data_IF_373988043577
#
_entry.id   IF_373988043577
#
_cell.length_a   1.000
_cell.length_b   1.000
_cell.length_c   1.000
_cell.angle_alpha   90.00
_cell.angle_beta   90.00
_cell.angle_gamma   90.00
#
_symmetry.space_group_name_H-M   'P 1'
#
loop_
_entity.id
_entity.type
_entity.pdbx_description
1 polymer ?
#
# COMPACT_ATOMS: atom_id res chain seq x y z
N UNK A 1 -5.53 -15.35 -2.51
CA UNK A 1 -6.85 -14.66 -2.75
C UNK A 1 -7.92 -15.04 -3.22
N UNK A 2 -9.11 -14.75 -3.22
CA UNK A 2 -10.10 -15.53 -3.87
C UNK A 2 -11.25 -14.24 -4.11
N UNK A 3 -12.57 -14.76 -4.60
CA UNK A 3 -13.57 -13.69 -4.53
C UNK A 3 -14.00 -12.77 -3.84
N UNK A 4 -14.43 -13.37 -3.03
CA UNK A 4 -15.10 -12.88 -1.93
C UNK A 4 -14.32 -11.79 -0.95
N UNK A 5 -12.66 -12.22 -0.71
CA UNK A 5 -11.87 -11.25 -0.35
C UNK A 5 -11.53 -9.89 -1.36
N UNK A 6 -11.36 -10.09 -3.04
CA UNK A 6 -11.49 -8.92 -3.60
C UNK A 6 -12.46 -8.33 -3.40
N UNK A 7 -13.76 -9.07 -3.16
CA UNK A 7 -14.64 -7.72 -3.44
C UNK A 7 -15.00 -7.38 -2.32
N UNK A 8 -15.01 -7.83 -0.99
CA UNK A 8 -14.49 -7.04 0.52
C UNK A 8 -13.44 -6.23 0.70
N UNK A 9 -12.14 -6.35 -0.09
CA UNK A 9 -11.09 -4.95 -0.07
C UNK A 9 -11.70 -3.98 -1.01
N UNK A 10 -12.58 -4.40 -2.23
CA UNK A 10 -12.55 -3.13 -3.40
C UNK A 10 -14.17 -2.21 -2.68
N UNK A 11 -14.80 -2.69 -1.61
CA UNK A 11 -15.94 -1.84 -1.23
C UNK A 11 -14.65 -1.26 0.17
N UNK A 12 -14.18 -1.59 0.66
CA UNK A 12 -12.67 -1.31 1.63
C UNK A 12 -12.47 0.16 0.88
N UNK A 13 -12.09 -0.03 -0.04
CA UNK A 13 -11.28 1.04 -0.89
C UNK A 13 -12.02 1.95 -1.36
N UNK A 14 -13.57 1.60 -1.67
CA UNK A 14 -14.62 2.96 -2.24
C UNK A 14 -15.06 3.84 -0.59
N UNK A 15 -15.06 2.80 0.60
CA UNK A 15 -15.27 3.80 1.80
C UNK A 15 -13.90 4.72 2.06
N UNK A 16 -13.17 4.01 1.68
CA UNK A 16 -11.55 4.79 1.85
C UNK A 16 -11.42 6.29 1.29
N UNK A 17 -11.91 5.60 -0.25
CA UNK A 17 -11.81 7.06 -0.86
C UNK A 17 -13.25 8.00 -0.71
N UNK A 18 -13.88 7.45 -0.37
CA UNK A 18 -15.27 8.73 -0.20
C UNK A 18 -14.18 9.19 1.48
N UNK A 19 -14.30 8.99 2.83
CA UNK A 19 -13.99 9.16 3.69
C UNK A 19 -12.76 10.43 3.13
N UNK A 20 -11.50 10.37 2.32
CA UNK A 20 -10.88 11.38 2.13
C UNK A 20 -11.43 12.02 0.85
N UNK A 21 -12.60 12.13 0.67
CA UNK A 21 -13.06 13.04 -0.54
C UNK A 21 -12.45 13.04 -1.69
N UNK A 22 -12.07 11.91 -2.19
CA UNK A 22 -10.60 11.63 -3.16
C UNK A 22 -11.79 11.27 -4.79
N UNK A 23 -12.41 11.35 -5.98
CA UNK A 23 -12.90 11.30 -6.34
C UNK A 23 -12.52 9.88 -7.53
N UNK A 24 -12.34 8.88 -6.84
CA UNK A 24 -12.36 7.30 -6.70
C UNK A 24 -12.99 6.33 -6.42
N UNK A 25 -13.52 5.32 -7.10
CA UNK A 25 -14.71 4.46 -6.60
C UNK A 25 -13.29 3.30 -5.69
N UNK A 26 -13.59 1.99 -5.78
CA UNK A 26 -12.85 1.06 -5.60
C UNK A 26 -12.88 0.01 -6.41
N UNK A 27 -11.71 -0.49 -6.46
CA UNK A 27 -11.08 -1.72 -7.31
C UNK A 27 -10.10 -2.50 -6.27
N UNK A 28 -10.10 -3.99 -6.65
CA UNK A 28 -9.09 -4.69 -6.01
C UNK A 28 -8.82 -5.92 -6.92
N UNK A 29 -7.63 -6.29 -7.33
CA UNK A 29 -7.56 -7.05 -7.89
C UNK A 29 -6.06 -8.20 -7.63
N UNK A 30 -5.69 -9.96 -8.12
CA UNK A 30 -4.39 -9.66 -7.77
C UNK A 30 -4.66 -11.68 -8.59
N UNK A 31 -3.29 -12.21 -8.21
CA UNK A 31 -2.93 -13.43 -8.95
C UNK A 31 -2.93 -14.40 -7.36
N UNK A 32 -3.31 -15.23 -8.30
CA UNK A 32 -3.56 -16.61 -6.95
C UNK A 32 -1.99 -17.07 -7.11
N UNK A 33 -0.77 -17.30 -6.07
CA UNK A 33 0.20 -17.50 -6.43
C UNK A 33 0.74 -17.38 -4.54
N UNK A 34 1.61 -18.04 -4.66
CA UNK A 34 2.83 -17.37 -3.27
C UNK A 34 3.92 -17.47 -3.20
N UNK A 35 4.25 -15.75 -3.48
CA UNK A 35 5.04 -14.95 -4.08
C UNK A 35 6.38 -15.86 -3.09
N UNK A 36 6.68 -16.07 -2.27
CA UNK A 36 7.32 -16.54 -1.17
C UNK A 36 8.12 -18.30 -1.69
N UNK A 37 7.71 -18.75 -2.42
CA UNK A 37 8.13 -20.04 -3.20
C UNK A 37 8.69 -19.26 -4.61
N UNK A 38 8.75 -18.02 -5.36
CA UNK A 38 8.99 -18.03 -6.71
C UNK A 38 9.69 -17.01 -6.47
N UNK A 39 11.04 -17.42 -7.78
CA UNK A 39 11.77 -16.27 -7.86
C UNK A 39 11.54 -14.95 -8.26
N UNK A 40 12.43 -14.12 -8.33
CA UNK A 40 11.96 -12.63 -8.56
C UNK A 40 11.76 -12.53 -10.19
N UNK A 41 12.25 -13.36 -11.26
CA UNK A 41 12.02 -13.70 -12.52
C UNK A 41 10.65 -14.33 -13.16
N UNK A 42 10.31 -15.34 -12.22
CA UNK A 42 8.54 -15.39 -12.14
C UNK A 42 7.41 -14.84 -11.74
N UNK A 43 7.81 -13.90 -10.36
CA UNK A 43 6.96 -12.77 -10.53
C UNK A 43 7.29 -11.97 -11.12
N UNK A 44 8.37 -11.53 -11.93
CA UNK A 44 8.36 -10.83 -12.84
C UNK A 44 7.38 -11.05 -14.06
N UNK A 45 7.81 -12.15 -14.59
CA UNK A 45 6.94 -12.79 -15.43
C UNK A 45 5.15 -12.67 -15.26
N UNK A 46 4.87 -13.31 -14.15
CA UNK A 46 3.55 -13.23 -13.26
C UNK A 46 2.80 -11.87 -13.51
N UNK A 47 3.63 -10.56 -13.09
CA UNK A 47 3.59 -9.28 -13.25
C UNK A 47 3.08 -8.75 -14.22
N UNK A 48 4.19 -9.18 -15.46
CA UNK A 48 3.66 -8.63 -16.85
C UNK A 48 2.65 -9.56 -17.89
N UNK A 49 2.58 -10.59 -17.35
CA UNK A 49 1.48 -11.09 -18.03
C UNK A 49 0.04 -10.80 -17.43
N UNK A 50 0.30 -10.79 -16.05
CA UNK A 50 -1.23 -9.94 -15.11
C UNK A 50 -1.36 -8.52 -15.93
N UNK A 51 -0.49 -7.99 -15.79
CA UNK A 51 -0.52 -6.25 -16.24
C UNK A 51 -1.11 -6.06 -17.93
N UNK A 52 -0.71 -7.24 -18.87
CA UNK A 52 -1.45 -7.15 -20.46
C UNK A 52 -2.44 -7.53 -20.18
N UNK A 53 -2.73 -8.61 -18.91
CA UNK A 53 -4.50 -9.19 -19.54
C UNK A 53 -5.18 -8.25 -18.80
N UNK A 54 -4.74 -7.07 -18.02
CA UNK A 54 -6.01 -5.83 -17.42
C UNK A 54 -5.59 -5.19 -18.16
N UNK A 55 -4.96 -4.64 -18.90
CA UNK A 55 -4.77 -3.28 -19.70
C UNK A 55 -5.80 -2.29 -19.73
N UNK A 56 -6.84 -3.16 -20.73
CA UNK A 56 -7.84 -2.84 -20.97
C UNK A 56 -8.52 -1.80 -20.10
N UNK A 57 -8.46 -2.46 -18.68
CA UNK A 57 -8.86 -2.06 -17.77
C UNK A 57 -8.49 -0.89 -16.86
N UNK A 58 -7.17 -0.83 -16.95
CA UNK A 58 -6.24 -0.20 -16.31
C UNK A 58 -5.65 1.57 -17.20
N UNK A 59 -5.31 2.27 -16.07
CA UNK A 59 -5.28 3.78 -17.10
C UNK A 59 -5.28 4.87 -16.00
N UNK A 60 -4.21 5.99 -16.22
CA UNK A 60 -4.65 7.26 -15.51
C UNK A 60 -5.59 7.86 -15.58
N UNK A 61 -7.05 7.93 -16.00
CA UNK A 61 -8.20 7.92 -16.61
C UNK A 61 -9.08 6.69 -16.28
N UNK A 62 -8.54 5.79 -15.83
CA UNK A 62 -9.09 4.59 -15.20
C UNK A 62 -8.81 3.84 -13.45
N UNK A 63 -8.68 2.47 -13.66
CA UNK A 63 -7.93 1.92 -12.73
C UNK A 63 -6.54 2.40 -12.69
N UNK A 64 -6.26 2.74 -11.10
CA UNK A 64 -4.62 2.83 -10.98
C UNK A 64 -4.46 1.53 -10.05
N UNK A 65 -3.25 0.84 -10.48
CA UNK A 65 -2.85 0.20 -9.11
C UNK A 65 -1.87 0.41 -8.53
N UNK A 66 -2.22 -0.20 -7.24
CA UNK A 66 -1.13 0.10 -6.25
C UNK A 66 -0.29 -1.28 -5.29
N UNK A 67 0.31 -0.80 -4.79
CA UNK A 67 1.28 -1.78 -4.40
C UNK A 67 0.58 -2.56 -3.21
N UNK A 68 -0.11 -3.93 -2.24
CA UNK A 68 -0.35 -3.95 -1.87
C UNK A 68 0.35 -5.48 -1.12
N UNK A 69 -0.51 -6.43 -0.39
CA UNK A 69 -0.12 -7.50 -0.11
C UNK A 69 0.71 -8.73 -0.79
N UNK A 70 2.56 -8.89 -1.47
CA UNK A 70 2.98 -9.71 -2.02
C UNK A 70 3.48 -9.13 -3.14
N UNK A 71 3.64 -7.17 -3.16
CA UNK A 71 3.95 -6.28 -4.05
C UNK A 71 4.87 -5.26 -3.77
N UNK A 72 5.76 -5.02 -4.16
CA UNK A 72 6.55 -3.95 -4.14
C UNK A 72 6.14 -2.48 -4.99
N UNK A 73 7.48 -2.07 -4.58
CA UNK A 73 7.80 -0.84 -5.68
C UNK A 73 8.24 -1.41 -7.01
N UNK A 74 8.68 -2.17 -7.03
CA UNK A 74 9.60 -3.13 -8.68
C UNK A 74 8.63 -3.73 -9.46
N UNK A 75 7.52 -4.44 -8.59
CA UNK A 75 6.05 -5.08 -9.28
C UNK A 75 5.19 -3.77 -9.83
N UNK A 76 5.52 -2.26 -9.57
CA UNK A 76 4.82 -1.64 -9.96
C UNK A 76 5.39 -1.22 -11.05
N UNK A 77 7.08 -1.00 -10.60
CA UNK A 77 7.96 -0.76 -12.38
C UNK A 77 7.25 -1.40 -13.74
N UNK A 78 7.28 -2.84 -13.18
CA UNK A 78 7.25 -3.73 -13.88
C UNK A 78 5.95 -3.45 -14.79
N UNK A 79 4.77 -3.30 -14.00
CA UNK A 79 3.70 -2.78 -13.97
C UNK A 79 3.79 -1.74 -15.15
N UNK A 80 4.28 -0.49 -14.59
CA UNK A 80 4.31 0.81 -15.90
C UNK A 80 4.75 0.53 -16.81
N UNK A 81 5.86 -0.16 -17.12
CA UNK A 81 6.86 -0.97 -18.28
C UNK A 81 6.40 -1.48 -19.08
N UNK A 82 5.61 -2.63 -18.82
CA UNK A 82 4.61 -3.41 -19.39
C UNK A 82 3.33 -2.31 -19.80
N UNK A 83 2.79 -1.33 -19.34
CA UNK A 83 1.95 -1.30 -19.94
C UNK A 83 2.44 -0.12 -20.91
N UNK A 84 3.28 0.60 -20.67
CA UNK A 84 3.52 1.70 -21.56
C UNK A 84 4.49 0.83 -23.22
N UNK A 85 4.73 0.05 -22.82
CA UNK A 85 4.95 -0.51 -23.97
C UNK A 85 3.97 -0.92 -24.73
N UNK A 86 2.48 -1.79 -24.12
CA UNK A 86 1.27 -1.80 -24.96
C UNK A 86 0.52 -0.81 -25.56
N UNK A 87 1.34 0.46 -24.78
CA UNK A 87 0.79 2.09 -25.26
C UNK A 87 1.94 2.76 -26.24
N UNK A 88 2.78 2.06 -26.34
CA UNK A 88 4.22 2.57 -27.53
C UNK A 88 4.64 3.94 -27.09
N UNK A 89 4.54 4.38 -25.64
CA UNK A 89 5.08 5.90 -24.88
C UNK A 89 4.70 5.05 -23.72
N UNK A 90 5.67 6.41 -22.53
CA UNK A 90 5.52 5.83 -21.39
C UNK A 90 4.90 6.74 -20.65
N UNK A 91 3.67 5.74 -20.15
CA UNK A 91 2.37 6.36 -19.18
C UNK A 91 2.87 6.06 -17.87
N UNK A 92 3.44 7.23 -16.80
CA UNK A 92 3.68 7.13 -15.36
C UNK A 92 2.60 7.16 -14.81
N UNK A 93 1.26 7.62 -15.26
CA UNK A 93 0.25 7.93 -14.36
C UNK A 93 -0.36 6.42 -14.15
N UNK A 94 0.04 5.92 -14.79
CA UNK A 94 -1.16 4.25 -14.99
C UNK A 94 -0.82 3.57 -13.61
N UNK A 95 -0.13 3.48 -12.64
CA UNK A 95 0.36 2.74 -11.81
C UNK A 95 0.89 3.67 -10.33
N UNK A 96 0.61 4.12 -8.90
CA UNK A 96 1.17 4.12 -7.91
C UNK A 96 1.96 3.70 -7.18
N UNK A 97 2.86 3.95 -6.51
CA UNK A 97 4.06 3.29 -5.37
C UNK A 97 5.22 2.66 -6.47
N UNK A 98 5.12 3.07 -7.45
CA UNK A 98 6.43 3.13 -8.33
C UNK A 98 7.58 3.18 -7.34
N UNK A 99 9.14 2.99 -8.18
CA UNK A 99 10.20 3.76 -7.61
C UNK A 99 10.13 5.13 -7.87
N UNK A 100 10.86 5.88 -6.90
CA UNK A 100 11.01 7.72 -7.15
C UNK A 100 11.55 8.25 -8.72
N UNK A 101 12.69 7.42 -9.26
CA UNK A 101 13.41 7.52 -10.07
C UNK A 101 12.16 7.11 -11.74
N UNK A 102 11.24 6.16 -11.13
CA UNK A 102 10.49 6.10 -12.45
C UNK A 102 8.91 7.57 -12.09
N UNK A 103 8.84 8.15 -11.45
CA UNK A 103 8.15 9.45 -11.05
C UNK A 103 7.21 8.77 -9.93
N UNK A 104 7.29 8.04 -8.89
CA UNK A 104 6.81 8.00 -7.99
C UNK A 104 6.92 8.67 -6.82
N UNK A 105 5.72 9.26 -6.50
CA UNK A 105 6.03 9.93 -5.08
C UNK A 105 6.47 10.11 -3.86
N UNK A 106 7.22 11.07 -3.48
CA UNK A 106 8.11 11.15 -1.87
C UNK A 106 7.04 11.10 -0.99
N UNK A 107 7.83 10.44 -0.50
CA UNK A 107 6.72 9.92 1.07
C UNK A 107 5.76 8.91 0.83
N UNK A 108 5.49 8.10 0.12
CA UNK A 108 4.19 6.85 -0.29
C UNK A 108 4.81 5.95 0.75
N UNK A 109 6.14 5.68 0.80
CA UNK A 109 6.76 4.61 1.90
C UNK A 109 6.14 4.58 2.94
N UNK A 110 6.25 6.12 3.65
CA UNK A 110 5.70 5.89 5.33
C UNK A 110 4.40 6.66 4.82
N UNK A 111 3.42 6.77 3.86
CA UNK A 111 1.85 7.44 4.23
C UNK A 111 1.33 6.70 5.38
N UNK A 112 1.19 4.74 4.79
CA UNK A 112 0.32 4.76 5.41
C UNK A 112 0.28 4.31 6.81
N UNK A 113 1.95 4.36 7.45
CA UNK A 113 2.17 4.60 8.56
C UNK A 113 1.84 6.20 9.67
N UNK A 114 1.92 6.99 8.63
CA UNK A 114 1.52 8.56 8.97
C UNK A 114 0.42 8.55 8.85
N UNK A 115 -0.57 7.84 8.45
CA UNK A 115 -2.01 7.65 8.46
C UNK A 115 -2.30 7.28 9.80
N UNK A 116 -1.79 6.19 10.18
CA UNK A 116 -1.56 5.36 11.53
C UNK A 116 -1.50 6.64 12.85
N UNK A 117 -0.32 7.58 12.23
CA UNK A 117 0.17 8.11 13.68
C UNK A 117 -1.31 9.33 13.92
N UNK A 118 -1.32 9.75 12.57
CA UNK A 118 -2.36 11.38 12.73
C UNK A 118 -3.58 10.58 13.88
N UNK A 119 -4.10 9.19 12.71
CA UNK A 119 -5.42 9.16 13.81
C UNK A 119 -5.55 8.48 14.97
N UNK A 120 -4.09 8.30 15.72
CA UNK A 120 -3.54 7.58 17.14
C UNK A 120 -3.92 9.24 17.76
N UNK A 121 -2.99 10.43 17.26
CA UNK A 121 -3.13 11.67 17.62
C UNK A 121 -4.20 12.44 18.12
N UNK A 122 -5.00 12.05 17.04
CA UNK A 122 -6.65 12.10 16.75
C UNK A 122 -6.94 11.80 17.91
N UNK A 123 -7.34 10.26 17.90
CA UNK A 123 -8.12 9.82 19.30
C UNK A 123 -7.80 10.55 20.45
N UNK A 124 -6.13 10.28 20.35
CA UNK A 124 -5.50 10.89 22.17
C UNK A 124 -6.01 12.10 22.43
N UNK A 125 -5.98 13.15 21.75
CA UNK A 125 -6.77 14.40 21.63
C UNK A 125 -8.39 14.33 22.05
N UNK A 126 -9.05 13.50 21.09
CA UNK A 126 -10.54 13.60 21.50
C UNK A 126 -10.51 13.14 23.10
N UNK A 127 -9.59 12.09 23.46
CA UNK A 127 -10.14 11.61 24.97
C UNK A 127 -9.45 12.39 26.02
N UNK A 128 -8.53 13.65 25.57
CA UNK A 128 -8.09 14.08 26.46
C UNK A 128 -6.83 13.41 27.27
N UNK A 129 -6.04 12.80 26.35
CA UNK A 129 -4.73 12.06 26.55
C UNK A 129 -3.77 12.53 25.96
N UNK A 130 -2.36 12.91 26.66
CA UNK A 130 -1.52 13.49 26.25
C UNK A 130 -0.90 12.55 25.52
N UNK A 131 -0.04 12.93 24.61
CA UNK A 131 0.56 11.86 23.58
C UNK A 131 2.17 11.64 24.29
N UNK A 132 2.61 12.75 25.26
CA UNK A 132 3.84 12.79 25.64
C UNK A 132 3.80 11.38 27.08
N UNK A 133 4.59 10.73 27.11
CA UNK A 133 4.88 9.49 27.68
C UNK A 133 3.77 8.65 27.80
N UNK A 134 2.66 8.94 27.33
CA UNK A 134 1.12 7.68 26.80
C UNK A 134 2.20 6.28 26.17
N UNK A 135 1.78 5.17 26.30
CA UNK A 135 2.32 3.97 26.17
C UNK A 135 1.84 3.34 24.76
N UNK A 136 2.54 2.81 24.06
CA UNK A 136 1.83 1.86 22.92
C UNK A 136 2.39 1.08 23.39
N UNK A 137 1.52 0.19 22.20
CA UNK A 137 2.23 -1.63 21.69
C UNK A 137 1.80 -1.41 20.37
N UNK A 138 2.24 -2.46 19.45
CA UNK A 138 2.24 -2.31 18.17
C UNK A 138 2.43 -3.70 17.81
N UNK A 139 1.39 -4.30 17.33
CA UNK A 139 1.18 -5.77 16.41
C UNK A 139 1.75 -5.18 14.87
N UNK A 140 2.38 -6.23 14.51
CA UNK A 140 2.89 -6.07 13.14
C UNK A 140 4.27 -5.21 13.01
N UNK A 141 5.24 -5.66 12.25
CA UNK A 141 6.54 -4.78 12.40
C UNK A 141 6.99 -4.81 10.92
N UNK A 142 6.41 -5.03 10.27
CA UNK A 142 6.61 -5.07 8.69
C UNK A 142 6.12 -2.76 8.15
N UNK A 143 6.24 -2.94 6.99
CA UNK A 143 6.18 -1.63 6.39
C UNK A 143 4.95 -0.78 7.12
N UNK A 144 4.13 -0.76 7.83
CA UNK A 144 3.54 0.14 8.31
C UNK A 144 3.41 0.14 9.92
N UNK A 145 3.78 -1.00 10.23
CA UNK A 145 4.23 -0.95 11.93
C UNK A 145 5.55 -0.49 12.30
N UNK A 146 6.64 -0.53 11.33
CA UNK A 146 7.88 -0.12 12.10
C UNK A 146 7.31 1.38 11.60
N UNK A 147 7.01 2.36 10.46
CA UNK A 147 6.99 3.64 10.08
C UNK A 147 5.98 4.41 11.29
N UNK A 148 4.83 3.22 11.61
CA UNK A 148 3.79 3.94 12.97
C UNK A 148 5.01 3.95 14.28
N UNK A 149 5.48 2.83 14.53
CA UNK A 149 6.69 3.24 15.88
C UNK A 149 7.70 4.11 15.77
N UNK A 150 8.09 4.06 15.00
CA UNK A 150 9.16 5.36 14.72
C UNK A 150 8.45 6.98 14.58
N UNK A 151 6.88 6.89 14.20
CA UNK A 151 6.85 8.29 14.05
C UNK A 151 5.68 8.62 15.64
N UNK A 152 5.50 7.85 16.18
CA UNK A 152 4.68 7.64 17.29
C UNK A 152 5.86 7.64 18.73
N UNK A 153 7.12 7.50 17.97
CA UNK A 153 8.23 7.91 18.80
C UNK A 153 8.52 8.82 18.94
N UNK A 154 8.52 9.48 17.90
CA UNK A 154 8.90 10.82 17.48
C UNK A 154 7.90 11.96 18.09
N UNK A 155 6.52 11.98 18.45
CA UNK A 155 5.32 12.21 18.60
C UNK A 155 5.54 12.58 20.41
N UNK A 156 6.46 11.70 20.87
CA UNK A 156 6.67 11.69 21.98
C UNK A 156 5.48 10.58 23.10
N UNK A 157 5.43 9.59 22.31
CA UNK A 157 4.65 8.01 22.51
C UNK A 157 5.98 7.44 22.79
N UNK A 158 5.71 6.20 24.28
CA UNK A 158 6.57 5.16 24.47
C UNK A 158 6.11 4.06 24.05
N UNK A 159 6.82 3.55 22.70
CA UNK A 159 6.61 1.97 22.63
C UNK A 159 7.29 1.06 23.35
N UNK A 160 6.15 0.11 24.23
CA UNK A 160 6.81 -0.95 25.06
C UNK A 160 6.91 -2.31 24.77
N UNK A 161 5.91 -2.07 23.22
CA UNK A 161 5.93 -3.32 23.17
C UNK A 161 5.71 -3.68 21.60
N UNK A 162 6.60 -4.73 20.73
CA UNK A 162 6.11 -4.81 19.65
C UNK A 162 5.67 -6.53 19.48
N UNK A 163 4.82 -6.75 18.36
CA UNK A 163 5.23 -8.28 17.56
C UNK A 163 5.48 -8.38 16.56
N UNK A 164 5.04 -9.81 15.60
CA UNK A 164 5.30 -9.76 14.15
C UNK A 164 4.78 -11.22 13.80
N UNK A 165 5.06 -11.86 12.65
CA UNK A 165 4.61 -13.16 12.91
C UNK A 165 5.78 -14.12 13.48
N UNK A 166 6.67 -13.75 14.38
CA UNK A 166 7.85 -14.50 14.68
C UNK A 166 7.77 -14.70 16.18
N UNK A 167 6.96 -13.54 16.91
CA UNK A 167 6.72 -13.71 18.02
C UNK A 167 6.65 -11.86 18.41
N UNK A 168 6.63 -11.65 19.63
CA UNK A 168 6.68 -10.57 20.36
C UNK A 168 7.69 -9.80 21.74
#
# INVERSE_FOLDING_TARGET
VNQDEVRALAAWMTFKCAVVNIPYGGGKGGVVCDPGKLSEDEIRAITRRFTAAIAPLIGPEQDIPAPDVGTNAAVMGWMMDTYSMLKGHCVHGVVTGKPIELGGALGRSEATGRGVMFTVKNVLKKKGIPAQGTTVAIQGMGNVGSVTAKLLYQEGLKVVAVSDVSGG
#
